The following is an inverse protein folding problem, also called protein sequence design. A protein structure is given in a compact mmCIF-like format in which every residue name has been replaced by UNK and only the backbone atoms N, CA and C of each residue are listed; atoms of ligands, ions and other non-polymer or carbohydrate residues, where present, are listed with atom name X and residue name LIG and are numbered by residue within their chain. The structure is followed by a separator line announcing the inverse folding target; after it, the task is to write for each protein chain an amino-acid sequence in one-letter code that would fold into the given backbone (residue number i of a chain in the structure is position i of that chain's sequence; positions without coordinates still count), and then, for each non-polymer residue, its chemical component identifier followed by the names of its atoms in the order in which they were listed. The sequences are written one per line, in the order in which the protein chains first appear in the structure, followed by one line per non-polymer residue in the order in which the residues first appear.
data_IF_321658861416
#
_entry.id   IF_321658861416
#
_cell.length_a   1.000
_cell.length_b   1.000
_cell.length_c   1.000
_cell.angle_alpha   90.00
_cell.angle_beta   90.00
_cell.angle_gamma   90.00
#
_symmetry.space_group_name_H-M   'P 1'
#
loop_
_entity.id
_entity.type
_entity.pdbx_description
1 polymer ?
#
# COMPACT_ATOMS: atom_id res chain seq x y z
N UNK A 1 -14.42 -8.58 3.06
CA UNK A 1 -13.44 -7.75 2.34
C UNK A 1 -13.57 -8.23 0.71
N UNK A 2 -12.60 -9.25 0.45
CA UNK A 2 -12.19 -9.53 -0.64
C UNK A 2 -13.56 -10.61 -1.00
N UNK A 3 -14.23 -11.55 -0.18
CA UNK A 3 -15.60 -11.83 -0.45
C UNK A 3 -16.74 -11.20 -1.73
N UNK A 4 -16.92 -9.74 -0.77
CA UNK A 4 -17.26 -8.69 -0.66
C UNK A 4 -17.64 -7.70 -2.13
N UNK A 5 -16.15 -7.97 -2.29
CA UNK A 5 -15.52 -7.52 -3.91
C UNK A 5 -16.13 -8.39 -4.37
N UNK A 6 -15.95 -9.70 -4.48
CA UNK A 6 -16.47 -10.36 -6.12
C UNK A 6 -17.96 -10.56 -5.50
N UNK A 7 -19.03 -10.77 -4.58
CA UNK A 7 -20.45 -10.67 -4.75
C UNK A 7 -20.39 -9.68 -5.21
N UNK A 8 -19.91 -8.47 -5.44
CA UNK A 8 -20.28 -6.96 -6.12
C UNK A 8 -19.95 -6.83 -7.26
N UNK A 9 -18.65 -8.13 -7.76
CA UNK A 9 -18.49 -7.85 -9.14
C UNK A 9 -19.66 -9.20 -9.96
N UNK A 10 -20.37 -10.29 -9.09
CA UNK A 10 -21.48 -11.18 -9.21
C UNK A 10 -22.50 -10.29 -9.64
N UNK A 11 -22.93 -9.14 -8.50
CA UNK A 11 -24.39 -8.39 -8.92
C UNK A 11 -24.20 -7.46 -9.70
N UNK A 12 -23.17 -6.76 -10.22
CA UNK A 12 -23.03 -6.38 -11.59
C UNK A 12 -22.53 -6.56 -12.83
N UNK A 13 -22.71 -8.36 -12.71
CA UNK A 13 -22.24 -9.02 -14.22
C UNK A 13 -21.25 -8.77 -14.51
N UNK A 14 -20.01 -8.59 -13.45
CA UNK A 14 -18.78 -8.49 -14.27
C UNK A 14 -17.85 -9.68 -14.21
N UNK A 15 -17.71 -10.47 -15.34
CA UNK A 15 -17.20 -11.60 -15.59
C UNK A 15 -15.53 -11.72 -15.41
N UNK A 16 -15.09 -10.72 -15.66
CA UNK A 16 -13.31 -10.30 -15.36
C UNK A 16 -13.26 -8.97 -15.25
N UNK A 17 -12.54 -8.09 -14.44
CA UNK A 17 -11.93 -6.86 -14.01
C UNK A 17 -10.77 -6.99 -14.41
N UNK A 18 -10.05 -5.91 -15.00
CA UNK A 18 -8.29 -5.58 -14.49
C UNK A 18 -8.72 -5.16 -12.62
N UNK A 19 -7.91 -5.38 -11.71
CA UNK A 19 -7.96 -5.12 -9.93
C UNK A 19 -6.98 -4.45 -10.04
N UNK A 20 -7.05 -3.04 -9.22
CA UNK A 20 -5.82 -2.40 -8.65
C UNK A 20 -6.37 -1.98 -7.00
N UNK A 21 -5.63 -2.19 -6.16
CA UNK A 21 -5.63 -1.56 -5.00
C UNK A 21 -4.93 -0.91 -4.60
N UNK A 22 -4.83 -0.34 -3.50
CA UNK A 22 -3.98 0.92 -2.94
C UNK A 22 -3.62 0.51 -1.17
N UNK A 23 -2.60 0.33 -0.43
CA UNK A 23 -2.85 -0.40 0.75
C UNK A 23 -3.73 -1.41 1.26
N UNK A 24 -4.58 -1.24 2.24
CA UNK A 24 -5.23 -1.75 2.82
C UNK A 24 -6.00 -2.83 1.32
N UNK A 25 -6.37 -2.09 0.44
CA UNK A 25 -7.32 -2.40 -1.20
C UNK A 25 -6.65 -3.35 -1.43
N UNK A 26 -4.84 -3.33 -1.81
CA UNK A 26 -4.36 -3.78 -2.14
C UNK A 26 -4.20 -4.87 -1.75
N UNK A 27 -3.88 -5.38 -0.14
CA UNK A 27 -4.17 -6.88 0.43
C UNK A 27 -5.67 -7.36 0.00
N UNK A 28 -6.63 -6.53 0.20
CA UNK A 28 -7.95 -7.39 -0.28
C UNK A 28 -7.99 -7.71 -1.78
N UNK A 29 -7.02 -6.89 -2.67
CA UNK A 29 -6.93 -6.92 -3.89
C UNK A 29 -6.09 -8.78 -3.97
N UNK A 30 -5.45 -8.86 -3.78
CA UNK A 30 -4.03 -10.20 -3.29
C UNK A 30 -5.15 -11.55 -2.81
N UNK A 31 -6.47 -10.75 -1.62
CA UNK A 31 -7.19 -12.33 -1.58
C UNK A 31 -8.42 -12.82 -2.33
N UNK A 32 -8.43 -10.98 -3.19
CA UNK A 32 -9.63 -11.52 -4.22
C UNK A 32 -8.86 -12.60 -5.11
N UNK A 33 -7.15 -12.09 -5.84
CA UNK A 33 -6.75 -12.71 -6.27
C UNK A 33 -6.46 -14.10 -6.68
N UNK A 34 -6.73 -14.88 -5.28
CA UNK A 34 -6.44 -15.93 -4.90
C UNK A 34 -7.73 -16.20 -4.70
N UNK A 35 -8.50 -16.38 -4.37
CA UNK A 35 -9.98 -17.11 -3.91
C UNK A 35 -10.64 -17.24 -5.98
N UNK A 36 -10.13 -15.89 -6.28
CA UNK A 36 -11.10 -16.26 -7.59
C UNK A 36 -10.09 -15.70 -8.74
N UNK A 37 -8.82 -16.32 -9.01
CA UNK A 37 -8.07 -15.80 -10.37
C UNK A 37 -8.41 -15.51 -11.19
N UNK A 38 -9.19 -16.99 -11.69
CA UNK A 38 -9.98 -16.80 -13.05
C UNK A 38 -10.94 -15.29 -13.39
N UNK A 39 -11.05 -14.70 -12.33
CA UNK A 39 -12.22 -13.51 -12.14
C UNK A 39 -11.13 -11.96 -12.73
N UNK A 40 -9.65 -12.23 -12.58
CA UNK A 40 -8.78 -11.33 -13.18
C UNK A 40 -8.27 -11.18 -14.55
N UNK A 41 -8.16 -10.12 -14.90
CA UNK A 41 -7.71 -9.77 -15.82
C UNK A 41 -6.19 -9.46 -15.93
N UNK A 42 -6.01 -8.76 -14.75
CA UNK A 42 -4.47 -8.12 -14.83
C UNK A 42 -4.99 -7.41 -13.08
N UNK A 43 -3.52 -7.93 -12.30
CA UNK A 43 -3.61 -7.19 -10.56
C UNK A 43 -2.75 -6.10 -10.73
N UNK A 44 -2.97 -4.95 -9.87
CA UNK A 44 -2.17 -3.82 -9.49
C UNK A 44 -2.41 -3.25 -7.95
N UNK A 45 -1.34 -3.57 -7.19
CA UNK A 45 -0.61 -3.18 -5.76
C UNK A 45 -0.21 -2.24 -5.84
N UNK A 46 -0.76 -1.04 -4.99
CA UNK A 46 -0.27 -0.15 -4.47
C UNK A 46 0.37 -0.10 -3.21
N UNK A 47 1.12 0.30 -3.18
CA UNK A 47 1.76 0.91 -1.54
C UNK A 47 1.63 -0.43 -0.67
N UNK A 48 2.03 -1.79 -0.63
CA UNK A 48 1.69 -2.75 0.18
C UNK A 48 2.72 -3.61 0.13
N UNK A 49 2.50 -4.82 1.11
CA UNK A 49 3.45 -6.09 1.73
C UNK A 49 2.64 -7.16 1.70
N UNK A 50 3.27 -8.41 1.30
CA UNK A 50 3.12 -9.87 1.90
C UNK A 50 2.35 -10.31 3.43
N UNK A 51 2.30 -8.81 4.08
CA UNK A 51 1.67 -9.53 5.35
C UNK A 51 2.75 -9.92 6.47
N UNK A 52 1.97 -10.53 7.50
CA UNK A 52 2.77 -11.36 8.83
C UNK A 52 3.48 -10.07 9.62
N UNK A 53 4.47 -10.20 9.78
CA UNK A 53 5.29 -9.02 10.25
C UNK A 53 5.85 -8.09 9.33
N UNK A 54 5.80 -8.65 8.37
CA UNK A 54 6.19 -7.12 7.58
C UNK A 54 4.80 -6.05 7.42
N UNK A 55 3.96 -6.33 8.31
CA UNK A 55 2.96 -5.09 8.66
C UNK A 55 3.24 -3.93 9.37
N UNK A 56 4.34 -4.56 10.22
CA UNK A 56 5.13 -3.92 11.10
C UNK A 56 5.37 -2.58 10.60
N UNK A 57 5.09 -1.68 11.15
CA UNK A 57 6.28 0.12 10.29
C UNK A 57 7.48 0.20 10.58
N UNK A 58 8.57 0.75 10.36
CA UNK A 58 9.44 0.87 10.47
C UNK A 58 10.00 1.23 11.87
N UNK A 59 10.46 0.47 12.63
CA UNK A 59 10.82 1.19 14.12
C UNK A 59 11.84 2.15 14.09
N UNK A 60 11.50 3.50 14.20
CA UNK A 60 12.63 4.61 13.81
C UNK A 60 11.69 6.09 15.25
N UNK A 61 12.66 6.87 15.35
CA UNK A 61 12.12 7.79 16.56
C UNK A 61 11.29 8.93 15.32
N UNK A 62 10.76 8.77 13.96
CA UNK A 62 10.14 9.15 13.22
C UNK A 62 8.76 8.68 13.41
N UNK A 63 8.75 7.10 13.48
CA UNK A 63 7.27 6.45 13.45
C UNK A 63 7.03 6.64 15.05
N UNK A 64 7.94 6.59 15.90
CA UNK A 64 7.39 6.65 17.24
C UNK A 64 6.53 8.02 17.43
N UNK A 65 7.22 9.17 17.10
CA UNK A 65 6.75 10.17 17.51
C UNK A 65 5.59 10.46 16.14
N UNK A 66 5.49 9.85 15.17
CA UNK A 66 3.71 9.85 13.95
C UNK A 66 2.82 8.84 14.83
N UNK A 67 3.09 8.33 15.78
CA UNK A 67 2.37 7.03 15.97
C UNK A 67 2.03 7.67 17.76
N UNK A 68 2.82 8.61 18.28
CA UNK A 68 2.35 9.12 19.42
C UNK A 68 1.25 10.28 19.36
N UNK A 69 1.89 11.01 18.03
CA UNK A 69 0.62 12.19 17.85
C UNK A 69 -0.45 11.70 17.18
N UNK A 70 -0.52 10.46 16.35
CA UNK A 70 -1.68 9.95 15.88
C UNK A 70 -2.51 9.57 17.28
N UNK A 71 -2.09 9.00 18.51
CA UNK A 71 -3.05 8.15 19.56
C UNK A 71 -3.55 9.44 20.64
N UNK A 72 -2.39 10.85 20.27
CA UNK A 72 -2.91 11.87 21.22
C UNK A 72 -3.97 13.15 20.32
N UNK A 73 -4.33 12.95 19.13
CA UNK A 73 -4.48 13.84 18.36
C UNK A 73 -6.58 13.43 18.24
N UNK A 74 -7.10 14.71 19.06
CA UNK A 74 -8.14 15.05 19.40
C UNK A 74 -9.05 16.17 18.80
N UNK A 75 -7.98 16.39 17.74
CA UNK A 75 -8.94 17.38 16.72
C UNK A 75 -8.80 17.04 15.35
N UNK A 76 -9.37 17.57 14.45
CA UNK A 76 -9.72 17.26 12.86
C UNK A 76 -7.94 17.97 12.63
N UNK A 77 -7.77 18.78 13.02
CA UNK A 77 -6.46 19.58 13.08
C UNK A 77 -4.88 18.77 13.10
N UNK A 78 -5.34 18.66 14.16
CA UNK A 78 -3.87 17.87 14.96
C UNK A 78 -4.01 16.69 13.95
N UNK A 79 -4.87 15.79 13.78
CA UNK A 79 -5.30 14.43 13.08
C UNK A 79 -4.72 14.85 11.36
N UNK A 80 -5.29 16.03 11.04
CA UNK A 80 -4.39 15.98 9.59
C UNK A 80 -2.96 16.06 9.28
N UNK A 81 -2.50 16.74 10.18
CA UNK A 81 -1.21 16.78 10.36
C UNK A 81 -0.74 15.83 10.71
N UNK A 82 -1.09 15.00 11.00
CA UNK A 82 -0.57 13.25 11.36
C UNK A 82 -0.29 12.58 10.30
N UNK A 83 -1.59 12.76 9.57
CA UNK A 83 -2.28 12.28 8.06
C UNK A 83 -1.21 12.23 7.05
N UNK A 84 -0.95 14.09 6.96
CA UNK A 84 -0.44 14.91 6.02
C UNK A 84 1.15 13.96 5.79
N UNK A 85 1.87 13.59 7.07
CA UNK A 85 3.30 13.55 7.21
C UNK A 85 3.50 11.94 7.03
N UNK A 86 1.97 11.04 7.30
CA UNK A 86 2.53 9.53 7.30
C UNK A 86 2.34 9.50 5.81
N UNK A 87 1.18 10.47 4.81
CA UNK A 87 1.00 9.83 3.56
C UNK A 87 1.82 10.66 2.29
N UNK A 88 2.46 11.72 2.87
CA UNK A 88 3.11 11.91 1.59
C UNK A 88 4.75 12.23 1.66
N UNK A 89 5.39 12.27 1.13
CA UNK A 89 7.01 12.83 1.02
C UNK A 89 6.75 14.46 1.54
N UNK A 90 7.56 14.84 2.43
CA UNK A 90 8.49 16.43 2.97
C UNK A 90 8.19 17.30 1.26
N UNK A 91 9.03 17.15 0.75
CA UNK A 91 8.65 17.23 -0.29
C UNK A 91 8.38 17.99 -1.47
N UNK A 92 7.09 17.09 -1.38
CA UNK A 92 5.35 16.72 -2.16
C UNK A 92 4.79 18.12 -1.07
N UNK A 93 4.98 18.31 -0.05
CA UNK A 93 4.31 19.06 1.23
C UNK A 93 4.70 20.30 0.82
N UNK A 94 6.01 20.62 0.73
CA UNK A 94 6.65 22.65 0.90
C UNK A 94 6.97 22.82 -0.81
N UNK A 95 6.37 21.72 -1.54
CA UNK A 95 6.03 22.44 -3.09
C UNK A 95 5.18 23.58 -2.83
N UNK A 96 5.02 24.57 -3.90
CA UNK A 96 4.45 26.10 -3.89
C UNK A 96 3.21 25.85 -5.09
N UNK A 97 2.70 26.10 -4.73
CA UNK A 97 1.52 25.53 -5.93
C UNK A 97 0.20 26.76 -6.06
N UNK A 98 0.15 27.74 -6.60
CA UNK A 98 -0.64 29.00 -6.48
C UNK A 98 0.23 30.32 -5.45
N UNK A 99 -0.35 30.28 -5.00
CA UNK A 99 0.18 31.25 -3.54
C UNK A 99 0.44 30.68 -1.90
N UNK A 100 -0.03 29.14 -2.09
CA UNK A 100 0.72 28.53 -1.19
C UNK A 100 1.11 27.34 -0.67
N UNK A 101 1.54 27.06 -0.04
CA UNK A 101 2.46 25.08 -0.66
C UNK A 101 1.47 24.46 -0.41
N UNK A 102 1.50 23.29 -0.73
CA UNK A 102 0.80 21.84 -1.26
C UNK A 102 0.46 21.52 0.45
N UNK A 103 0.94 21.80 1.36
CA UNK A 103 0.60 21.13 3.16
C UNK A 103 -0.26 22.15 3.17
N UNK A 104 -0.59 23.54 3.16
CA UNK A 104 -1.60 24.28 3.40
C UNK A 104 -2.98 23.84 2.58
N UNK A 105 -3.30 23.72 1.21
CA UNK A 105 -4.10 23.28 0.57
C UNK A 105 -4.78 22.02 1.29
N UNK A 106 -3.71 20.82 1.05
CA UNK A 106 -4.06 19.21 1.77
C UNK A 106 -4.54 19.17 2.99
N UNK A 107 -4.17 20.15 3.78
CA UNK A 107 -4.75 20.55 5.29
C UNK A 107 -6.16 21.18 5.16
N UNK A 108 -6.02 21.82 4.83
CA UNK A 108 -7.28 22.22 4.53
C UNK A 108 -8.41 21.75 4.38
N UNK A 109 -8.22 21.00 3.39
CA UNK A 109 -8.84 19.31 2.96
C UNK A 109 -8.94 18.29 3.20
N UNK A 110 -8.13 17.94 4.05
CA UNK A 110 -8.50 17.35 5.24
C UNK A 110 -8.74 17.32 6.71
N UNK A 111 -8.48 18.67 6.99
CA UNK A 111 -9.76 18.99 7.69
C UNK A 111 -11.06 19.21 7.73
N UNK A 112 -11.12 19.58 6.58
CA UNK A 112 -12.93 19.89 6.00
C UNK A 112 -13.19 18.56 5.99
N UNK A 113 -12.25 17.53 5.14
CA UNK A 113 -13.40 15.93 5.17
C UNK A 113 -13.82 15.00 6.73
N UNK A 114 -12.48 15.48 7.55
CA UNK A 114 -12.36 15.02 8.86
C UNK A 114 -14.10 15.51 9.66
N UNK A 115 -13.68 17.00 9.36
CA UNK A 115 -15.00 17.80 9.98
C UNK A 115 -16.36 17.52 9.77
N UNK A 116 -16.54 16.75 8.09
CA UNK A 116 -18.11 16.80 7.81
C UNK A 116 -17.93 15.25 7.61
N UNK A 117 -17.36 14.67 7.36
CA UNK A 117 -17.82 12.94 7.54
C UNK A 117 -17.97 12.32 8.79
N UNK A 118 -16.59 13.09 9.81
CA UNK A 118 -16.35 12.46 11.14
C UNK A 118 -15.17 11.10 10.57
N UNK A 119 -14.58 10.46 11.90
CA UNK A 119 -14.17 9.44 11.32
C UNK A 119 -15.07 8.37 11.47
N UNK A 120 -14.37 6.73 11.08
CA UNK A 120 -14.90 5.36 10.90
C UNK A 120 -15.60 5.62 12.21
N UNK A 121 -16.33 4.24 12.80
CA UNK A 121 -17.19 3.92 13.94
C UNK A 121 -15.99 2.83 14.60
N UNK A 122 -15.55 2.89 15.58
CA UNK A 122 -15.09 2.72 16.51
C UNK A 122 -14.44 0.83 16.10
N UNK A 123 -15.46 0.41 16.36
CA UNK A 123 -15.72 -1.34 15.58
C UNK A 123 -15.29 -1.02 14.19
N UNK A 124 -15.26 -0.06 13.00
CA UNK A 124 -14.91 -0.62 11.70
C UNK A 124 -14.08 -0.31 11.79
N UNK A 125 -13.20 1.32 12.65
CA UNK A 125 -11.64 1.23 12.28
C UNK A 125 -11.01 0.31 13.45
N UNK A 126 -11.10 0.05 14.24
CA UNK A 126 -10.09 -1.60 14.87
C UNK A 126 -10.67 -2.75 14.02
N UNK A 127 -11.64 -3.23 13.69
CA UNK A 127 -11.79 -3.87 12.88
C UNK A 127 -10.72 -3.61 11.74
N UNK A 128 -10.93 -2.96 10.80
CA UNK A 128 -9.90 -2.60 9.76
C UNK A 128 -8.24 -2.46 10.28
N UNK A 129 -7.89 -2.27 11.19
CA UNK A 129 -6.91 -2.18 11.95
C UNK A 129 -6.65 -3.47 11.87
N UNK A 130 -7.20 -4.29 12.94
CA UNK A 130 -7.24 -5.82 13.06
C UNK A 130 -6.81 -6.49 11.60
N UNK A 131 -7.55 -6.30 10.94
CA UNK A 131 -7.46 -6.70 9.32
C UNK A 131 -6.43 -6.28 8.69
N UNK A 132 -5.71 -5.56 8.80
CA UNK A 132 -3.81 -4.84 8.02
C UNK A 132 -3.49 -5.56 8.75
N UNK A 133 -3.39 -5.50 10.45
CA UNK A 133 -1.81 -6.44 11.05
C UNK A 133 -2.45 -7.65 10.71
N UNK A 134 -3.62 -8.57 10.36
CA UNK A 134 -3.30 -9.94 10.59
C UNK A 134 -3.85 -10.38 9.19
N UNK A 135 -3.05 -9.31 8.42
CA UNK A 135 -2.82 -9.63 6.61
C UNK A 135 -1.79 -10.87 6.81
N UNK A 136 -1.68 -11.62 6.23
CA UNK A 136 -0.79 -12.74 5.09
C UNK A 136 -1.12 -13.23 4.38
N UNK A 137 -0.04 -13.37 3.20
CA UNK A 137 -0.08 -13.87 2.75
C UNK A 137 0.33 -15.47 2.36
N UNK A 138 -0.41 -16.69 2.22
CA UNK A 138 -0.31 -18.15 2.29
C UNK A 138 1.18 -18.39 0.86
N UNK A 139 1.73 -19.17 1.23
CA UNK A 139 2.15 -19.75 0.21
C UNK A 139 0.99 -20.32 -1.11
N UNK A 140 0.55 -20.94 -0.66
CA UNK A 140 -0.81 -22.07 -1.70
C UNK A 140 -1.32 -20.66 -2.45
N UNK A 141 -1.79 -19.27 -1.72
CA UNK A 141 -2.44 -18.10 -2.11
C UNK A 141 -1.79 -17.75 -3.19
N UNK A 142 -0.06 -17.41 -2.90
CA UNK A 142 1.03 -17.07 -4.17
C UNK A 142 1.13 -17.80 -5.03
N UNK A 143 1.33 -19.50 -4.86
CA UNK A 143 1.05 -20.40 -5.87
C UNK A 143 0.20 -20.27 -7.07
N UNK A 144 -1.65 -19.99 -6.51
CA UNK A 144 -2.55 -19.79 -6.99
C UNK A 144 -2.42 -18.53 -8.18
N UNK A 145 -1.78 -17.61 -7.38
CA UNK A 145 -1.74 -16.43 -7.97
C UNK A 145 -0.96 -16.18 -9.25
N UNK A 146 0.42 -16.88 -8.90
CA UNK A 146 1.55 -17.09 -9.89
C UNK A 146 1.23 -17.86 -10.90
N UNK A 147 0.29 -19.04 -10.74
CA UNK A 147 -0.12 -20.00 -11.67
C UNK A 147 -1.41 -19.54 -12.17
N UNK A 148 -2.12 -18.17 -11.72
CA UNK A 148 -3.19 -17.87 -12.60
C UNK A 148 -2.78 -16.87 -14.62
N UNK A 149 -1.56 -17.12 -14.00
CA UNK A 149 -1.01 -16.13 -16.10
C UNK A 149 -1.62 -14.66 -16.09
N UNK A 150 -2.17 -13.93 -15.45
CA UNK A 150 -2.76 -12.85 -15.49
C UNK A 150 -1.34 -11.44 -15.16
N UNK A 151 -0.72 -10.59 -15.53
CA UNK A 151 -0.25 -9.73 -15.57
C UNK A 151 0.02 -9.09 -14.07
N UNK A 152 0.92 -8.69 -13.01
CA UNK A 152 0.76 -7.83 -11.84
C UNK A 152 2.26 -7.01 -12.02
N UNK A 153 1.15 -5.83 -11.34
CA UNK A 153 2.23 -4.43 -11.64
C UNK A 153 2.25 -4.54 -9.66
N UNK A 154 3.26 -4.25 -9.38
CA UNK A 154 4.00 -3.66 -8.01
C UNK A 154 4.15 -2.27 -8.03
N UNK A 155 3.67 -1.22 -7.32
CA UNK A 155 3.57 0.31 -7.72
C UNK A 155 4.38 0.66 -5.91
N UNK A 156 5.26 1.21 -5.88
CA UNK A 156 5.42 1.06 -4.68
C UNK A 156 6.08 2.70 -4.45
N UNK A 157 6.01 3.60 -3.93
CA UNK A 157 6.66 4.51 -3.06
C UNK A 157 7.91 4.41 -2.59
N UNK A 158 9.27 4.97 -2.56
CA UNK A 158 10.29 4.49 -2.00
C UNK A 158 10.41 4.97 -0.99
N UNK A 159 9.82 6.24 -0.20
CA UNK A 159 9.89 6.78 1.15
C UNK A 159 8.73 6.59 1.43
N UNK A 160 7.79 5.33 1.33
CA UNK A 160 6.79 4.97 2.14
C UNK A 160 7.41 4.55 3.62
N UNK A 161 6.60 5.19 4.71
CA UNK A 161 7.31 4.82 5.96
C UNK A 161 5.95 4.02 6.94
N UNK A 162 4.78 3.58 6.08
CA UNK A 162 3.48 2.54 6.43
C UNK A 162 4.22 1.35 5.76
N UNK A 163 4.35 1.61 5.00
CA UNK A 163 4.68 -0.27 3.99
C UNK A 163 5.78 0.13 3.62
N UNK A 164 7.19 -0.51 4.00
CA UNK A 164 8.08 -0.41 3.73
C UNK A 164 8.60 -1.14 2.16
N UNK A 165 9.46 -0.71 1.40
CA UNK A 165 10.14 -0.74 0.04
C UNK A 165 10.62 -2.03 -0.48
N UNK A 166 11.00 -2.38 0.59
CA UNK A 166 11.96 -4.01 1.26
C UNK A 166 10.42 -4.63 0.62
N UNK A 167 10.08 -5.01 1.42
CA UNK A 167 8.39 -5.67 1.84
C UNK A 167 7.86 -6.17 0.29
N UNK A 168 7.73 -4.84 -0.14
CA UNK A 168 6.99 -4.68 -1.77
C UNK A 168 7.78 -4.99 -2.27
N UNK A 169 9.15 -5.28 -2.20
CA UNK A 169 10.37 -5.67 -3.34
C UNK A 169 9.70 -7.51 -3.05
N UNK A 170 10.20 -7.72 -1.90
CA UNK A 170 9.81 -9.17 -1.66
C UNK A 170 8.66 -10.12 -2.09
N UNK A 171 7.74 -8.72 -2.02
CA UNK A 171 6.60 -9.59 -2.42
C UNK A 171 6.36 -9.80 -4.14
N UNK A 172 7.00 -8.75 -4.65
CA UNK A 172 7.17 -8.93 -6.02
C UNK A 172 8.15 -9.86 -6.44
N UNK A 173 9.15 -10.27 -5.84
CA UNK A 173 9.95 -11.45 -6.35
C UNK A 173 9.52 -12.71 -5.79
N UNK A 174 8.47 -12.84 -5.02
CA UNK A 174 7.38 -14.00 -4.40
C UNK A 174 6.34 -14.09 -5.43
N UNK A 175 6.00 -13.35 -6.17
CA UNK A 175 5.11 -13.49 -7.64
C UNK A 175 5.60 -13.60 -9.02
N UNK A 176 6.74 -13.51 -9.15
CA UNK A 176 7.72 -14.40 -10.41
C UNK A 176 7.07 -14.95 -10.83
N UNK A 177 7.02 -15.62 -12.20
CA UNK A 177 7.17 -14.22 -13.03
C UNK A 177 5.95 -13.60 -13.46
N UNK A 178 5.06 -13.40 -12.42
CA UNK A 178 3.86 -12.59 -13.44
C UNK A 178 3.64 -11.17 -12.91
N UNK A 179 5.22 -10.68 -11.58
CA UNK A 179 4.91 -9.52 -11.28
C UNK A 179 6.13 -8.80 -11.81
N UNK A 180 6.06 -7.15 -11.93
CA UNK A 180 6.92 -6.49 -12.26
C UNK A 180 6.72 -4.92 -11.07
N UNK A 181 8.07 -4.86 -11.06
CA UNK A 181 8.22 -3.94 -9.82
C UNK A 181 8.24 -2.57 -10.49
N UNK A 182 7.45 -1.36 -9.51
CA UNK A 182 7.72 0.10 -10.24
C UNK A 182 7.98 1.00 -9.21
N UNK A 183 9.03 1.29 -8.81
CA UNK A 183 9.65 2.44 -7.54
C UNK A 183 9.78 3.63 -8.07
N UNK A 184 8.65 4.45 -7.55
CA UNK A 184 8.31 5.81 -7.49
C UNK A 184 8.61 6.71 -6.37
N UNK A 185 8.91 7.96 -7.08
CA UNK A 185 9.83 8.95 -6.09
C UNK A 185 8.39 9.62 -5.02
N UNK A 186 8.06 9.08 -4.55
CA UNK A 186 6.76 9.33 -3.26
C UNK A 186 6.40 8.27 -2.21
N UNK A 187 5.75 8.76 -1.03
CA UNK A 187 5.91 8.19 -0.26
C UNK A 187 4.40 7.23 0.01
N UNK A 188 3.45 7.08 1.06
CA UNK A 188 2.19 6.31 0.92
C UNK A 188 1.15 6.53 0.21
N UNK A 189 0.67 7.41 -0.46
CA UNK A 189 0.06 8.08 -1.13
C UNK A 189 0.67 8.44 -3.03
N UNK A 190 1.48 7.39 -3.33
CA UNK A 190 1.93 7.35 -4.33
C UNK A 190 1.80 7.67 -5.70
N UNK A 191 -0.01 7.51 -5.57
CA UNK A 191 -1.08 7.22 -6.84
C UNK A 191 -1.19 9.15 -6.31
N UNK A 192 -0.55 10.08 -5.45
CA UNK A 192 -1.73 11.66 -5.42
C UNK A 192 -0.02 12.20 -5.58
N UNK A 193 0.99 11.72 -5.56
CA UNK A 193 2.16 11.90 -5.36
C UNK A 193 2.75 12.02 -7.07
N UNK A 194 2.50 10.97 -7.74
CA UNK A 194 3.21 10.72 -8.99
C UNK A 194 2.09 10.21 -9.40
N UNK A 195 0.80 10.44 -10.35
CA UNK A 195 0.00 10.68 -10.79
C UNK A 195 0.08 10.05 -12.14
N UNK A 196 0.64 10.85 -12.99
CA UNK A 196 1.17 10.63 -14.14
C UNK A 196 2.16 9.10 -14.38
N UNK A 197 2.77 8.73 -13.56
CA UNK A 197 3.56 7.88 -13.49
C UNK A 197 2.90 6.58 -13.08
N UNK A 198 2.09 6.64 -12.09
CA UNK A 198 0.66 6.01 -11.74
C UNK A 198 -0.10 4.98 -13.12
N UNK A 199 -0.74 6.31 -13.69
CA UNK A 199 -1.72 6.17 -14.60
C UNK A 199 -0.90 5.37 -15.87
N UNK A 200 0.56 5.55 -15.81
CA UNK A 200 1.26 5.26 -16.83
C UNK A 200 1.87 3.76 -16.47
N UNK A 201 1.68 3.51 -15.36
CA UNK A 201 2.15 2.07 -15.03
C UNK A 201 1.10 0.93 -15.19
N UNK A 202 0.08 1.61 -14.91
CA UNK A 202 -1.95 0.81 -14.67
C UNK A 202 -1.77 0.96 -16.07
N UNK A 203 -2.02 1.57 -17.05
CA UNK A 203 -1.89 1.95 -18.35
C UNK A 203 -1.08 1.23 -19.76
N UNK A 204 0.34 0.97 -19.14
CA UNK A 204 1.04 -0.49 -19.60
C UNK A 204 0.38 -1.42 -19.12
N UNK A 205 0.15 -1.92 -18.16
CA UNK A 205 -0.51 -3.42 -17.38
C UNK A 205 -1.54 -3.61 -18.31
N UNK A 206 -2.33 -3.00 -18.25
CA UNK A 206 -3.58 -3.16 -19.21
C UNK A 206 -3.19 -3.50 -20.17
N UNK A 207 -2.36 -2.57 -21.41
CA UNK A 207 -2.19 -2.71 -22.80
C UNK A 207 -1.56 -4.07 -23.22
N UNK A 208 -0.51 -4.43 -21.93
CA UNK A 208 -0.13 -5.67 -22.09
C UNK A 208 -0.58 -7.05 -21.87
N UNK A 209 -1.63 -6.69 -21.16
CA UNK A 209 -2.68 -7.56 -20.76
C UNK A 209 -3.19 -8.13 -22.00
N UNK A 210 -3.89 -6.75 -22.47
CA UNK A 210 -4.55 -7.19 -23.64
C UNK A 210 -3.98 -7.70 -25.24
N UNK A 211 -2.52 -7.58 -25.28
CA UNK A 211 -1.46 -7.94 -25.88
C UNK A 211 -1.12 -9.70 -25.71
N UNK A 212 -1.77 -9.72 -24.86
CA UNK A 212 -1.01 -10.98 -24.90
C UNK A 212 0.44 -11.60 -23.93
N UNK A 213 0.60 -10.44 -23.30
CA UNK A 213 2.22 -10.30 -23.39
C UNK A 213 2.61 -11.57 -22.18
N UNK A 214 3.85 -12.43 -22.43
CA UNK A 214 3.99 -13.75 -21.57
C UNK A 214 4.37 -12.73 -19.93
N UNK A 215 4.47 -13.64 -19.02
CA UNK A 215 4.60 -13.42 -17.29
C UNK A 215 6.09 -13.01 -17.30
N UNK A 216 6.94 -13.82 -18.32
CA UNK A 216 8.32 -13.99 -18.21
C UNK A 216 9.11 -12.29 -18.60
N UNK A 217 8.11 -12.10 -20.39
CA UNK A 217 8.64 -10.98 -20.75
C UNK A 217 8.23 -10.05 -19.75
N UNK A 218 7.07 -9.68 -19.56
CA UNK A 218 6.29 -8.19 -18.72
C UNK A 218 7.22 -8.76 -17.46
N UNK A 219 7.65 -9.18 -16.49
CA UNK A 219 8.73 -9.48 -15.68
C UNK A 219 9.69 -8.77 -15.92
N UNK A 220 10.47 -8.60 -16.96
CA UNK A 220 11.66 -8.58 -17.41
C UNK A 220 11.69 -7.46 -17.89
N UNK A 221 10.88 -6.95 -18.13
CA UNK A 221 10.79 -5.33 -18.43
C UNK A 221 11.97 -4.78 -17.16
N UNK A 222 12.62 -3.66 -17.82
CA UNK A 222 13.21 -3.04 -17.26
C UNK A 222 12.34 -1.47 -15.88
N UNK A 223 12.66 -1.39 -15.07
CA UNK A 223 11.54 -0.04 -14.56
C UNK A 223 11.40 0.86 -14.71
N UNK A 224 10.54 1.43 -15.54
CA UNK A 224 10.13 2.79 -15.78
C UNK A 224 11.02 3.90 -15.24
N UNK A 225 12.20 3.86 -14.90
CA UNK A 225 12.93 4.97 -14.39
C UNK A 225 12.50 6.25 -15.59
N UNK A 226 11.44 7.15 -15.00
CA UNK A 226 11.56 8.37 -15.89
C UNK A 226 12.77 9.28 -15.08
N UNK A 227 13.34 9.94 -16.46
CA UNK A 227 14.61 10.15 -16.72
C UNK A 227 15.11 11.50 -15.67
N UNK A 228 15.00 11.13 -14.53
CA UNK A 228 16.15 12.30 -13.73
C UNK A 228 17.03 11.53 -12.37
N UNK A 229 17.86 11.22 -12.61
CA UNK A 229 18.67 10.35 -11.51
C UNK A 229 19.91 9.56 -12.21
N UNK A 230 21.28 10.10 -12.16
CA UNK A 230 22.31 9.70 -13.13
C UNK A 230 22.37 8.05 -12.72
N UNK A 231 22.56 7.13 -13.64
CA UNK A 231 23.46 5.67 -13.73
C UNK A 231 24.07 5.29 -13.02
N UNK A 232 23.95 5.03 -11.77
CA UNK A 232 25.33 4.10 -11.15
C UNK A 232 24.88 2.55 -11.53
N UNK A 233 25.60 2.06 -12.19
CA UNK A 233 25.83 0.75 -12.55
C UNK A 233 26.49 0.21 -11.27
N UNK A 234 25.67 -1.10 -10.13
CA UNK A 234 26.14 -2.06 -9.26
C UNK A 234 25.97 -2.55 -9.69
N UNK A 235 26.58 -3.63 -10.16
CA UNK A 235 26.20 -5.77 -9.38
C UNK A 235 25.74 -5.80 -8.28
N UNK A 236 24.18 -6.87 -8.50
CA UNK A 236 24.13 -6.93 -7.15
C UNK A 236 24.50 -8.12 -5.90
N UNK A 237 25.77 -7.67 -5.25
CA UNK A 237 25.91 -8.75 -3.83
C UNK A 237 24.85 -9.26 -3.35
N UNK A 238 24.86 -10.77 -3.61
CA UNK A 238 23.61 -11.51 -2.48
C UNK A 238 24.36 -11.63 -1.82
N UNK A 239 23.39 -10.52 0.00
CA UNK A 239 23.39 -10.87 0.76
C UNK A 239 22.70 -11.52 2.32
N UNK A 240 22.85 -13.17 1.57
CA UNK A 240 22.09 -14.09 2.41
C UNK A 240 21.95 -13.59 4.14
N UNK A 241 21.52 -12.59 4.63
CA UNK A 241 20.53 -12.69 6.48
C UNK A 241 19.89 -13.76 6.21
N UNK A 242 20.49 -14.71 7.18
CA UNK A 242 19.36 -15.37 7.95
C UNK A 242 19.41 -14.94 9.32
N UNK A 243 18.23 -14.32 9.11
CA UNK A 243 18.00 -13.73 10.44
C UNK A 243 16.27 -15.14 11.43
N UNK A 244 16.75 -15.47 12.74
CA UNK A 244 16.10 -16.48 13.36
C UNK A 244 14.72 -15.78 13.38
N UNK A 245 14.01 -16.40 12.56
CA UNK A 245 12.62 -15.86 13.02
C UNK A 245 11.52 -16.65 14.10
N UNK A 246 11.52 -17.02 14.79
CA UNK A 246 10.91 -18.12 15.52
C UNK A 246 11.01 -16.90 16.82
N UNK A 247 12.31 -16.31 17.43
CA UNK A 247 12.29 -15.47 18.62
C UNK A 247 11.52 -13.94 17.87
N UNK A 248 11.70 -13.51 16.88
CA UNK A 248 10.87 -12.43 16.35
C UNK A 248 9.17 -12.40 16.82
N UNK A 249 9.00 -13.40 15.91
CA UNK A 249 7.28 -13.68 16.06
C UNK A 249 6.67 -13.73 17.16
N UNK A 250 6.95 -14.34 18.38
CA UNK A 250 6.42 -14.32 20.02
C UNK A 250 6.41 -12.90 20.38
N UNK A 251 7.62 -11.99 20.06
CA UNK A 251 7.89 -10.54 20.21
C UNK A 251 6.40 -9.98 19.39
N UNK A 252 6.24 -10.33 18.16
CA UNK A 252 4.86 -9.90 17.87
C UNK A 252 3.74 -10.11 17.86
N UNK A 253 3.68 -11.32 18.64
CA UNK A 253 2.30 -11.52 19.23
C UNK A 253 1.85 -10.95 20.48
N UNK A 254 3.11 -10.76 21.22
CA UNK A 254 2.56 -9.89 22.47
C UNK A 254 2.37 -8.42 21.70
N UNK A 255 3.00 -7.67 21.01
CA UNK A 255 2.77 -6.30 21.03
C UNK A 255 1.92 -6.19 20.23
N UNK A 256 1.37 -7.22 19.26
CA UNK A 256 0.15 -7.78 18.98
C UNK A 256 -1.32 -7.05 20.26
N UNK A 257 -0.97 -7.89 21.01
CA UNK A 257 -1.64 -8.08 21.91
C UNK A 257 -1.48 -6.30 22.88
N UNK A 258 -0.52 -5.88 22.66
CA UNK A 258 -0.35 -4.36 23.47
C UNK A 258 -1.19 -3.60 22.77
N UNK A 259 -1.19 -3.29 21.13
CA UNK A 259 -1.45 -2.12 20.32
C UNK A 259 -3.44 -2.61 20.67
N UNK A 260 -3.92 -3.88 20.42
CA UNK A 260 -5.64 -4.34 21.29
C UNK A 260 -5.55 -3.33 22.36
N UNK A 261 -5.02 -2.89 22.93
CA UNK A 261 -5.40 -2.24 24.62
C UNK A 261 -5.27 -0.79 24.27
N UNK A 262 -4.31 -0.07 23.52
CA UNK A 262 -4.40 1.19 23.31
C UNK A 262 -5.03 1.92 22.10
N UNK A 263 -6.18 2.18 22.96
CA UNK A 263 -7.23 2.83 22.06
C UNK A 263 -7.20 4.12 21.80
N UNK A 264 -7.27 4.45 20.24
CA UNK A 264 -6.53 6.30 19.69
C UNK A 264 -8.15 7.24 20.56
N UNK A 265 -7.59 8.53 20.45
CA UNK A 265 -8.94 9.17 21.16
C UNK A 265 -9.12 9.64 19.93
N UNK A 266 -10.72 9.63 19.67
CA UNK A 266 -11.05 9.89 18.28
C UNK A 266 -11.97 11.17 18.03
N UNK A 267 -11.30 11.85 16.63
CA UNK A 267 -11.40 13.59 16.47
C UNK A 267 -13.20 13.15 15.54
N UNK A 268 -14.10 14.06 16.57
CA UNK A 268 -15.23 13.87 16.30
C UNK A 268 -15.59 14.61 14.95
N UNK A 269 -16.39 14.64 14.16
CA UNK A 269 -17.41 15.63 13.33
C UNK A 269 -17.66 17.20 14.32
N UNK A 270 -17.29 17.97 13.78
CA UNK A 270 -17.21 19.46 13.55
C UNK A 270 -19.31 19.81 14.15
N UNK A 271 -19.96 19.34 14.85
CA UNK A 271 -21.52 20.01 15.24
C UNK A 271 -21.38 21.43 14.08
N UNK A 272 -21.98 21.80 13.34
CA UNK A 272 -22.41 22.64 12.69
C UNK A 272 -23.79 23.13 13.05
#
# INVERSE_FOLDING_TARGET
MAKDALALMDHLGWKKAHVFGHSMGAMISCKLAAIAPHRLCSLALLNVTGGGFQCFPKVDGQMLSLAFRFLRAKTPEERALVDLETHYTKEYLEETVGSCTRRMILYQEYVKGISSTGMQSNCGFEGQVNACWTHNMSTKELETIRSAGFLISVIHGRYDIIAQLCHAKRLAERLLPAARMVELHGAHLVSHERPDEVNNALMDLIKATKSAVKPEEWSAQPENVSETGALISGRPITVTMRTDEGVIVMGFEHMRNIVKVMKPVRVAAIES
#
